data_IF_846247425559
#
_entry.id   IF_846247425559
#
_cell.length_a   1.000
_cell.length_b   1.000
_cell.length_c   1.000
_cell.angle_alpha   90.00
_cell.angle_beta   90.00
_cell.angle_gamma   90.00
#
_symmetry.space_group_name_H-M   'P 1'
#
loop_
_entity.id
_entity.type
_entity.pdbx_description
1 polymer ?
#
# COMPACT_ATOMS: atom_id res chain seq x y z
N UNK A 1 2.87 3.89 20.38
CA UNK A 1 3.40 4.77 19.77
C UNK A 1 2.93 6.34 20.25
N UNK A 2 4.06 7.04 19.55
CA UNK A 2 3.72 8.98 19.71
C UNK A 2 2.29 8.97 19.68
N UNK A 3 1.55 10.08 20.21
CA UNK A 3 0.61 10.59 19.59
C UNK A 3 0.77 11.22 18.56
N UNK A 4 1.75 12.49 18.48
CA UNK A 4 2.11 13.12 17.26
C UNK A 4 1.94 12.17 15.89
N UNK A 5 3.05 11.56 16.34
CA UNK A 5 3.25 10.47 14.74
C UNK A 5 1.63 9.60 14.15
N UNK A 6 1.20 9.28 15.43
CA UNK A 6 0.08 9.05 15.32
C UNK A 6 -1.32 9.51 14.45
N UNK A 7 -1.17 10.83 14.97
CA UNK A 7 -1.69 11.81 14.27
C UNK A 7 -1.11 12.66 12.84
N UNK A 8 -0.17 12.35 12.90
CA UNK A 8 0.60 12.60 11.46
C UNK A 8 0.34 11.25 10.73
N UNK A 9 0.10 10.09 10.78
CA UNK A 9 -0.54 8.82 10.21
C UNK A 9 -1.99 9.22 9.87
N UNK A 10 -2.95 9.82 10.41
CA UNK A 10 -4.41 10.00 9.81
C UNK A 10 -4.21 11.28 9.26
N UNK A 11 -3.16 12.57 9.18
CA UNK A 11 -3.45 13.46 8.75
C UNK A 11 -2.94 13.49 6.90
N UNK A 12 -1.81 13.25 7.18
CA UNK A 12 -0.78 12.44 6.15
C UNK A 12 -1.59 12.30 4.69
N UNK A 13 -1.16 12.62 3.84
CA UNK A 13 -2.30 11.46 2.29
C UNK A 13 -1.05 10.70 1.78
N UNK A 14 0.62 11.29 2.14
CA UNK A 14 1.09 10.19 1.25
C UNK A 14 2.33 9.98 2.90
N UNK A 15 2.94 8.32 2.48
CA UNK A 15 3.85 8.57 3.24
C UNK A 15 5.20 7.63 2.49
N UNK A 16 5.99 7.77 2.80
CA UNK A 16 7.38 7.33 2.38
C UNK A 16 7.89 5.96 2.93
N UNK A 17 7.27 4.83 2.47
CA UNK A 17 7.83 3.16 2.70
C UNK A 17 9.22 2.93 2.13
N UNK A 18 10.40 2.46 3.08
CA UNK A 18 11.18 2.06 2.93
C UNK A 18 11.46 0.67 3.17
N UNK A 19 11.83 0.01 1.83
CA UNK A 19 11.88 -1.53 1.76
C UNK A 19 13.54 -1.97 1.45
N UNK A 20 13.87 -2.95 1.97
CA UNK A 20 15.36 -3.69 1.83
C UNK A 20 14.70 -4.25 0.37
N UNK A 21 15.57 -4.19 -0.49
CA UNK A 21 16.03 -4.59 -2.00
C UNK A 21 15.87 -5.96 -1.53
N UNK A 22 15.66 -6.98 -2.32
CA UNK A 22 15.52 -8.60 -2.28
C UNK A 22 16.66 -9.07 -2.99
N UNK A 23 17.70 -8.59 -3.94
CA UNK A 23 18.38 -8.28 -4.73
C UNK A 23 19.60 -7.80 -4.47
N UNK A 24 19.53 -6.59 -4.35
CA UNK A 24 20.71 -5.70 -3.53
C UNK A 24 21.05 -5.74 -2.54
N UNK A 25 20.35 -5.99 -1.32
CA UNK A 25 20.05 -5.69 -0.20
C UNK A 25 20.34 -4.18 0.34
N UNK A 26 20.08 -3.05 -0.61
CA UNK A 26 19.98 -1.70 -0.24
C UNK A 26 18.69 -1.15 -0.09
N UNK A 27 18.36 -0.01 0.89
CA UNK A 27 17.33 0.50 0.96
C UNK A 27 16.42 1.03 -0.26
N UNK A 28 15.00 0.62 -0.53
CA UNK A 28 14.60 1.40 -1.86
C UNK A 28 13.49 2.54 -1.22
N UNK A 29 13.44 3.35 -1.35
CA UNK A 29 12.03 4.26 -0.19
C UNK A 29 11.08 4.38 -2.21
N UNK A 30 9.73 4.53 -1.85
CA UNK A 30 8.44 4.81 -2.81
C UNK A 30 7.39 5.71 -1.52
N UNK A 31 6.88 6.76 -2.51
CA UNK A 31 6.16 7.52 -2.16
C UNK A 31 4.78 7.02 -2.07
N UNK A 32 4.26 6.54 -1.53
CA UNK A 32 2.59 5.83 -1.35
C UNK A 32 1.11 6.54 -0.73
N UNK A 33 0.53 6.31 -1.28
CA UNK A 33 -0.84 6.34 -0.67
C UNK A 33 -1.19 5.65 0.25
N UNK A 34 -2.12 5.39 1.39
CA UNK A 34 -2.45 5.04 2.51
C UNK A 34 -3.62 5.14 3.24
N UNK A 35 -3.92 4.32 4.13
CA UNK A 35 -5.14 4.53 4.82
C UNK A 35 -4.34 3.73 5.98
N UNK A 36 -4.69 4.46 7.44
CA UNK A 36 -3.96 4.23 8.77
C UNK A 36 -5.61 4.23 9.90
N UNK A 37 -5.63 2.50 10.20
CA UNK A 37 -6.43 2.26 10.99
C UNK A 37 -5.23 1.20 12.48
N UNK A 38 -5.72 0.92 13.17
CA UNK A 38 -5.40 -0.10 14.16
C UNK A 38 -4.23 0.09 14.41
N UNK A 39 -3.34 0.77 14.45
CA UNK A 39 -2.12 0.39 14.35
C UNK A 39 -0.92 0.07 13.17
N UNK A 40 -1.91 0.10 12.30
CA UNK A 40 -1.39 -0.25 10.86
C UNK A 40 -1.63 0.55 9.86
N UNK A 41 -0.44 0.77 8.61
CA UNK A 41 -0.99 1.17 7.59
C UNK A 41 -1.15 0.25 6.87
N UNK A 42 -2.19 0.97 5.71
CA UNK A 42 -3.16 -0.05 4.21
C UNK A 42 -2.67 0.83 3.27
N UNK A 43 -1.84 -0.17 2.98
CA UNK A 43 -1.50 0.21 1.41
C UNK A 43 -1.94 -0.95 0.16
N UNK A 44 -1.79 -0.15 -1.22
CA UNK A 44 -2.43 -1.12 -2.23
C UNK A 44 -1.04 -0.98 -3.18
N UNK A 45 -1.34 -2.09 -3.86
CA UNK A 45 -0.53 -2.50 -5.44
C UNK A 45 -1.18 -1.48 -6.34
N UNK A 46 -0.49 -0.67 -7.30
CA UNK A 46 -0.77 0.04 -8.10
C UNK A 46 -0.49 -1.02 -9.11
N UNK A 47 -1.00 -1.06 -10.36
CA UNK A 47 -0.67 -1.86 -11.60
C UNK A 47 0.16 -1.34 -13.00
N UNK A 48 1.67 -1.34 -11.81
CA UNK A 48 2.45 -0.12 -12.20
C UNK A 48 2.85 -0.74 -14.34
N UNK A 49 2.30 -2.01 -14.64
CA UNK A 49 2.32 -2.34 -15.70
C UNK A 49 1.62 -2.14 -16.61
N UNK A 50 0.43 -1.29 -16.19
CA UNK A 50 -1.24 -1.13 -16.59
C UNK A 50 -0.74 0.28 -17.73
N UNK A 51 -0.78 -0.34 -18.95
CA UNK A 51 -0.31 0.92 -19.63
C UNK A 51 -1.27 2.18 -19.17
N UNK A 52 -0.82 3.22 -19.56
CA UNK A 52 -1.65 4.61 -19.38
C UNK A 52 -2.36 4.80 -20.07
N UNK A 53 -2.33 4.06 -21.13
CA UNK A 53 -3.86 4.27 -22.60
C UNK A 53 -4.71 4.43 -21.86
N UNK A 54 -5.70 5.29 -22.40
CA UNK A 54 -7.06 5.11 -21.90
C UNK A 54 -7.82 3.74 -22.05
N UNK A 55 -8.40 3.57 -20.87
CA UNK A 55 -9.03 2.18 -20.09
C UNK A 55 -9.53 1.60 -20.78
N UNK A 56 -9.81 1.89 -21.85
CA UNK A 56 -11.12 1.00 -23.18
C UNK A 56 -10.23 0.37 -24.04
N UNK A 57 -8.61 1.12 -24.24
CA UNK A 57 -7.41 0.05 -24.43
C UNK A 57 -6.75 -1.41 -24.31
N UNK A 58 -7.24 -1.21 -23.00
CA UNK A 58 -6.27 -2.27 -22.46
C UNK A 58 -7.14 -3.09 -21.99
N UNK A 59 -6.88 -4.30 -22.22
CA UNK A 59 -7.66 -5.77 -21.68
C UNK A 59 -6.37 -6.04 -20.81
N UNK A 60 -6.28 -4.83 -20.15
CA UNK A 60 -5.38 -5.99 -18.40
C UNK A 60 -5.64 -7.21 -18.39
N UNK A 61 -4.70 -8.21 -19.04
CA UNK A 61 -5.06 -9.62 -18.73
C UNK A 61 -4.64 -9.57 -17.28
N UNK A 62 -6.20 -10.10 -16.24
CA UNK A 62 -5.95 -10.37 -14.84
C UNK A 62 -4.56 -11.13 -14.39
N UNK A 63 -4.00 -11.08 -14.01
CA UNK A 63 -1.95 -11.34 -13.84
C UNK A 63 -1.09 -11.06 -14.75
N UNK A 64 -1.68 -10.43 -15.86
CA UNK A 64 -0.36 -9.37 -16.54
C UNK A 64 0.45 -8.54 -15.92
N UNK A 65 -0.30 -7.86 -14.62
CA UNK A 65 0.48 -6.47 -13.87
C UNK A 65 1.08 -7.31 -13.18
N UNK A 66 2.82 -6.92 -13.32
CA UNK A 66 3.74 -7.73 -12.35
C UNK A 66 3.36 -6.98 -11.16
N UNK A 67 3.21 -7.38 -9.51
CA UNK A 67 3.89 -6.40 -8.40
C UNK A 67 4.83 -5.58 -8.36
N UNK A 68 4.47 -4.38 -7.73
CA UNK A 68 5.40 -3.47 -8.14
C UNK A 68 6.43 -3.74 -6.72
N UNK A 69 7.68 -3.45 -7.24
CA UNK A 69 8.87 -3.61 -6.43
C UNK A 69 8.70 -3.68 -4.84
N UNK A 70 8.46 -2.75 -4.39
CA UNK A 70 8.45 -2.39 -3.03
C UNK A 70 7.18 -3.30 -2.58
N UNK A 71 6.04 -4.33 -3.02
CA UNK A 71 5.65 -5.00 -2.61
C UNK A 71 6.55 -6.67 -2.43
N UNK A 72 6.82 -6.61 -3.88
CA UNK A 72 8.19 -7.96 -3.85
C UNK A 72 8.98 -7.77 -2.57
N UNK A 73 9.83 -6.44 -2.72
CA UNK A 73 11.02 -6.30 -1.51
C UNK A 73 10.45 -6.74 -0.09
N UNK A 74 8.99 -6.61 -0.05
CA UNK A 74 8.19 -6.75 1.45
C UNK A 74 7.58 -8.04 1.85
N UNK A 75 7.43 -8.81 0.78
CA UNK A 75 7.38 -10.15 0.46
C UNK A 75 8.42 -10.76 0.62
N UNK A 76 9.76 -10.52 0.30
CA UNK A 76 11.15 -11.25 0.70
C UNK A 76 11.46 -10.77 2.17
N UNK A 77 11.58 -9.29 2.42
CA UNK A 77 11.67 -9.29 3.56
C UNK A 77 10.82 -7.81 4.22
N UNK A 78 9.84 -8.64 5.34
CA UNK A 78 8.68 -7.81 5.68
C UNK A 78 9.17 -6.67 6.06
N UNK A 79 10.23 -6.69 7.30
CA UNK A 79 10.64 -5.32 7.94
C UNK A 79 10.45 -4.21 7.08
N UNK A 80 10.22 -3.33 7.41
CA UNK A 80 10.35 -2.21 6.59
C UNK A 80 10.54 -0.73 7.48
N UNK A 81 10.77 0.35 6.90
CA UNK A 81 10.50 1.49 8.10
C UNK A 81 9.50 2.39 7.15
N UNK A 82 8.55 3.58 8.00
CA UNK A 82 7.66 4.55 7.01
C UNK A 82 8.16 5.49 7.72
N UNK A 83 8.12 6.64 6.74
CA UNK A 83 8.22 7.93 7.24
C UNK A 83 7.01 8.74 6.59
N UNK A 84 6.82 9.45 7.51
CA UNK A 84 5.44 10.75 7.90
C UNK A 84 5.57 11.59 8.94
N UNK A 85 5.19 12.91 8.22
CA UNK A 85 5.13 13.74 8.87
C UNK A 85 6.87 14.62 9.91
N UNK A 86 7.42 13.64 9.40
CA UNK A 86 8.40 13.69 10.01
C UNK A 86 9.44 12.91 11.09
N UNK A 87 8.30 11.72 11.07
CA UNK A 87 8.71 10.87 11.96
C UNK A 87 9.43 9.50 11.24
N UNK A 88 10.07 8.60 11.57
CA UNK A 88 10.68 7.50 11.04
C UNK A 88 10.47 5.91 11.93
N UNK A 89 9.46 5.73 11.70
CA UNK A 89 8.61 4.13 12.04
C UNK A 89 8.72 3.18 11.77
N UNK A 90 9.25 2.10 12.77
CA UNK A 90 9.44 0.68 12.12
C UNK A 90 8.21 0.05 11.67
N UNK A 91 8.17 -0.64 10.84
CA UNK A 91 6.94 -1.93 10.22
C UNK A 91 7.35 -2.79 9.61
N UNK A 92 6.10 -3.87 10.06
CA UNK A 92 6.15 -5.21 9.53
C UNK A 92 4.54 -5.51 9.32
N UNK A 93 5.18 -5.78 7.36
CA UNK A 93 4.45 -5.89 6.86
C UNK A 93 3.83 -7.55 7.80
N UNK A 94 2.79 -8.01 7.74
CA UNK A 94 1.61 -8.66 7.98
C UNK A 94 0.97 -9.11 7.28
N UNK A 95 0.61 -10.67 7.41
CA UNK A 95 0.18 -12.09 6.19
C UNK A 95 -1.58 -11.29 6.20
N UNK A 96 -1.95 -11.29 5.15
CA UNK A 96 -3.73 -10.89 5.34
C UNK A 96 -4.07 -12.38 5.28
N UNK A 97 -5.25 -12.65 6.69
CA UNK A 97 -5.75 -13.91 6.64
C UNK A 97 -6.82 -13.94 5.02
N UNK A 98 -7.42 -13.34 5.30
CA UNK A 98 -8.27 -13.28 4.18
C UNK A 98 -8.10 -12.20 2.63
N UNK A 99 -7.73 -12.57 1.67
CA UNK A 99 -7.29 -11.73 0.82
C UNK A 99 -8.39 -11.14 0.64
N UNK A 100 -9.65 -11.61 0.29
CA UNK A 100 -11.02 -10.57 -0.13
C UNK A 100 -11.48 -10.03 0.86
N UNK A 101 -11.78 -10.47 2.25
CA UNK A 101 -11.66 -9.48 3.41
C UNK A 101 -10.76 -8.36 3.45
N UNK A 102 -9.95 -8.73 3.25
CA UNK A 102 -8.50 -7.68 3.75
C UNK A 102 -8.80 -6.43 2.48
N UNK A 103 -8.96 -7.11 1.02
CA UNK A 103 -9.26 -6.50 0.18
C UNK A 103 -10.71 -4.90 0.46
N UNK A 104 -11.76 -5.53 0.93
CA UNK A 104 -12.88 -4.60 1.14
C UNK A 104 -12.78 -3.93 2.50
N UNK A 105 -11.57 -4.12 3.27
CA UNK A 105 -11.26 -3.63 4.16
C UNK A 105 -10.34 -2.37 4.36
N UNK A 106 -9.47 -2.48 3.22
CA UNK A 106 -8.78 -1.27 2.56
C UNK A 106 -9.32 -0.60 1.89
N UNK A 107 -10.51 -0.97 0.84
CA UNK A 107 -11.64 0.03 0.24
C UNK A 107 -12.22 0.64 1.21
N UNK A 108 -12.80 0.24 2.39
CA UNK A 108 -13.35 1.08 3.12
C UNK A 108 -12.45 2.37 3.60
N UNK A 109 -11.21 2.05 4.39
CA UNK A 109 -10.29 2.92 4.79
C UNK A 109 -10.18 3.92 3.59
N UNK A 110 -9.94 3.54 2.64
CA UNK A 110 -9.78 4.47 1.68
C UNK A 110 -10.80 5.55 1.05
N UNK A 111 -11.93 4.70 0.96
CA UNK A 111 -12.81 5.44 1.09
C UNK A 111 -13.22 6.71 1.57
N UNK A 112 -13.06 6.37 3.17
CA UNK A 112 -13.37 7.46 4.19
C UNK A 112 -12.17 8.22 4.36
N UNK A 113 -10.91 7.75 3.74
CA UNK A 113 -9.89 8.95 3.85
C UNK A 113 -10.28 9.66 2.40
N UNK A 114 -10.00 9.20 1.74
CA UNK A 114 -10.39 9.98 0.08
C UNK A 114 -11.02 10.12 -0.66
N UNK A 115 -12.47 9.62 -0.40
CA UNK A 115 -13.88 9.49 -1.03
C UNK A 115 -14.16 8.64 -1.42
N UNK A 116 -15.70 8.71 -1.92
CA UNK A 116 -15.97 7.86 -2.98
C UNK A 116 -15.75 7.41 -4.29
N UNK A 117 -15.17 8.73 -4.72
CA UNK A 117 -14.66 8.56 -6.27
C UNK A 117 -13.68 8.28 -6.77
N UNK A 118 -12.57 8.44 -5.32
CA UNK A 118 -11.23 8.07 -5.71
C UNK A 118 -11.30 6.14 -5.91
N UNK A 119 -12.15 5.64 -5.37
CA UNK A 119 -12.72 4.15 -5.32
C UNK A 119 -13.64 3.61 -6.18
N UNK A 120 -13.43 3.22 -7.04
CA UNK A 120 -14.90 2.68 -8.48
C UNK A 120 -14.59 1.32 -8.22
N UNK A 121 -15.78 0.61 -8.02
CA UNK A 121 -15.67 -0.82 -8.18
C UNK A 121 -14.97 -1.73 -9.17
N UNK A 122 -14.58 -0.55 -10.34
CA UNK A 122 -13.66 -1.88 -11.23
C UNK A 122 -12.03 -1.44 -10.35
N UNK A 123 -11.95 -1.03 -9.55
CA UNK A 123 -10.93 -0.97 -8.69
C UNK A 123 -10.60 -2.67 -7.64
N UNK A 124 -11.92 -2.92 -7.62
CA UNK A 124 -11.31 -4.46 -6.89
C UNK A 124 -11.20 -5.35 -7.87
N UNK A 125 -11.71 -5.13 -8.93
CA UNK A 125 -11.13 -6.23 -10.52
C UNK A 125 -10.01 -5.99 -11.08
N UNK A 126 -9.07 -5.25 -10.85
CA UNK A 126 -7.81 -4.82 -11.21
C UNK A 126 -6.66 -5.38 -10.77
N UNK A 127 -7.03 -6.53 -10.26
CA UNK A 127 -5.93 -7.06 -9.41
C UNK A 127 -5.12 -6.69 -8.51
N UNK A 128 -5.90 -5.42 -7.63
CA UNK A 128 -4.95 -4.84 -6.32
C UNK A 128 -4.78 -5.86 -5.64
N UNK A 129 -3.46 -5.69 -4.74
CA UNK A 129 -3.23 -6.53 -3.57
C UNK A 129 -3.35 -5.27 -2.55
N UNK A 130 -4.00 -5.71 -1.32
CA UNK A 130 -3.78 -4.73 0.21
C UNK A 130 -2.33 -5.36 0.44
N UNK A 131 -1.99 -4.73 1.28
CA UNK A 131 -0.63 -4.91 2.34
C UNK A 131 -0.89 -4.24 3.46
N UNK A 132 -1.34 -4.76 4.57
CA UNK A 132 -1.40 -4.02 6.00
C UNK A 132 0.19 -4.51 6.52
N UNK A 133 0.69 -2.76 6.81
CA UNK A 133 1.74 -2.85 7.74
C UNK A 133 1.54 -2.93 8.80
N UNK A 134 2.20 -3.79 9.87
CA UNK A 134 1.58 -2.74 11.38
C UNK A 134 3.12 -2.38 12.28
N UNK A 135 2.84 -0.96 12.36
CA UNK A 135 4.13 -0.07 13.07
C UNK A 135 4.11 -0.30 14.74
N UNK A 136 5.07 -0.09 14.93
CA UNK A 136 5.93 -0.28 16.59
C UNK A 136 6.32 -1.07 16.49
#
# INVERSE_FOLDING_TARGET
>A
MHPEAEQALRDADELLLVTRGRRSGREHAVTLRFAYADGSVWLRTEPHDAPRAPAAMVVVRRGAARPPDWYRNLAAEPRCRVHVGGFDLPGNARPLGDPQAALHRAVELWRAKYGAEWVADWYLDAGRIPVRVELG
#
